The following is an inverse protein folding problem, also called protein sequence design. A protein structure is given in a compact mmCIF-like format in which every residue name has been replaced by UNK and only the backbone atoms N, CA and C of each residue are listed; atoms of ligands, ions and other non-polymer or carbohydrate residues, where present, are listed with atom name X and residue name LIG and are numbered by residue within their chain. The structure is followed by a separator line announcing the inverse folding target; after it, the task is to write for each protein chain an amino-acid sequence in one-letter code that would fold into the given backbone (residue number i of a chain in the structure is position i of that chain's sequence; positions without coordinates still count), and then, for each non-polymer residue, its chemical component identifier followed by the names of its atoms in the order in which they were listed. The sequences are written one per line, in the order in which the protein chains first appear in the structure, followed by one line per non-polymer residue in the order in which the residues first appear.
data_IF_279505974185
#
_entry.id   IF_279505974185
#
_cell.length_a   1.000
_cell.length_b   1.000
_cell.length_c   1.000
_cell.angle_alpha   90.00
_cell.angle_beta   90.00
_cell.angle_gamma   90.00
#
_symmetry.space_group_name_H-M   'P 1'
#
loop_
_entity.id
_entity.type
_entity.pdbx_description
1 polymer ?
#
# COMPACT_ATOMS: atom_id res chain seq x y z
N UNK A 1 -29.36 -22.16 6.59
CA UNK A 1 -28.09 -21.61 6.88
C UNK A 1 -27.53 -19.76 5.51
N UNK A 2 -27.86 -18.99 5.75
CA UNK A 2 -27.52 -18.07 4.90
C UNK A 2 -26.66 -16.46 6.04
N UNK A 3 -25.33 -16.72 6.23
CA UNK A 3 -24.66 -15.64 6.68
C UNK A 3 -23.70 -15.14 5.49
N UNK A 4 -23.91 -15.12 4.25
CA UNK A 4 -22.68 -15.03 2.95
C UNK A 4 -22.89 -13.71 2.35
N UNK A 5 -23.78 -13.67 2.21
CA UNK A 5 -24.61 -12.55 0.94
C UNK A 5 -24.01 -11.06 1.67
N UNK A 6 -24.60 -10.89 2.77
CA UNK A 6 -23.82 -9.64 2.97
C UNK A 6 -23.06 -9.03 3.33
N UNK A 7 -21.83 -10.40 3.71
CA UNK A 7 -20.42 -9.89 3.96
C UNK A 7 -19.89 -9.57 2.67
N UNK A 8 -20.61 -10.62 1.53
CA UNK A 8 -19.78 -10.13 -0.12
C UNK A 8 -20.18 -9.11 -0.37
N UNK A 9 -21.32 -8.92 -0.41
CA UNK A 9 -21.56 -7.08 -0.86
C UNK A 9 -21.16 -6.26 -0.21
N UNK A 10 -20.67 -6.00 1.45
CA UNK A 10 -19.99 -5.31 1.81
C UNK A 10 -18.43 -5.04 1.27
N UNK A 11 -17.75 -6.69 1.49
CA UNK A 11 -16.66 -6.69 0.41
C UNK A 11 -16.52 -6.37 -0.61
N UNK A 12 -17.29 -6.02 -1.87
CA UNK A 12 -17.08 -6.05 -3.27
C UNK A 12 -17.82 -4.07 -3.22
N UNK A 13 -18.50 -3.91 -2.23
CA UNK A 13 -18.32 -2.49 -2.01
C UNK A 13 -17.37 -1.66 -1.82
N UNK A 14 -16.62 -1.95 -0.82
CA UNK A 14 -15.41 -1.41 -0.35
C UNK A 14 -14.59 -1.74 -0.99
N UNK A 15 -14.44 -2.90 -1.70
CA UNK A 15 -13.04 -3.17 -2.93
C UNK A 15 -13.28 -1.79 -4.30
N UNK A 16 -14.70 -1.18 -4.61
CA UNK A 16 -15.29 -0.51 -5.80
C UNK A 16 -14.95 0.68 -5.22
N UNK A 17 -15.05 1.05 -3.70
CA UNK A 17 -14.70 2.59 -3.43
C UNK A 17 -13.40 2.82 -3.32
N UNK A 18 -12.26 1.51 -2.82
CA UNK A 18 -10.75 1.73 -2.36
C UNK A 18 -10.39 1.70 -4.30
N UNK A 19 -11.01 1.49 -5.45
CA UNK A 19 -10.32 0.93 -6.48
C UNK A 19 -10.72 2.84 -6.81
N UNK A 20 -11.99 3.29 -7.14
CA UNK A 20 -11.92 4.65 -7.14
C UNK A 20 -11.16 5.26 -6.63
N UNK A 21 -10.72 5.69 -5.01
CA UNK A 21 -10.62 6.08 -4.54
C UNK A 21 -8.86 6.64 -4.62
N UNK A 22 -8.58 5.44 -5.05
CA UNK A 22 -6.85 5.13 -5.94
C UNK A 22 -6.62 5.77 -6.85
N UNK A 23 -7.52 5.98 -7.78
CA UNK A 23 -7.64 6.48 -9.24
C UNK A 23 -7.69 7.97 -9.05
N UNK A 24 -8.85 8.45 -7.90
CA UNK A 24 -9.02 9.82 -7.92
C UNK A 24 -7.49 10.70 -7.52
N UNK A 25 -7.06 9.88 -5.84
CA UNK A 25 -5.78 10.52 -5.31
C UNK A 25 -4.81 10.38 -5.97
N UNK A 26 -4.57 9.44 -7.36
CA UNK A 26 -3.47 9.29 -7.98
C UNK A 26 -3.50 10.45 -9.18
N UNK A 27 -4.62 11.26 -9.96
CA UNK A 27 -5.29 11.93 -10.56
C UNK A 27 -5.08 13.46 -10.14
N UNK A 28 -5.30 13.53 -8.99
CA UNK A 28 -5.60 14.54 -8.26
C UNK A 28 -4.86 15.09 -6.61
N UNK A 29 -3.95 13.95 -6.02
CA UNK A 29 -3.79 13.63 -5.14
C UNK A 29 -4.49 14.16 -4.15
N UNK A 30 -3.62 14.20 -2.69
CA UNK A 30 -4.84 13.96 -1.12
C UNK A 30 -5.49 15.26 -1.41
N UNK A 31 -5.15 16.71 -1.07
CA UNK A 31 -5.79 17.86 -1.41
C UNK A 31 -7.10 17.74 -2.52
N UNK A 32 -6.79 17.48 -3.58
CA UNK A 32 -7.37 18.15 -4.88
C UNK A 32 -8.94 16.74 -5.03
N UNK A 33 -8.47 15.90 -4.39
CA UNK A 33 -9.57 14.71 -4.34
C UNK A 33 -10.53 14.90 -3.29
N UNK A 34 -11.93 14.70 -4.22
CA UNK A 34 -13.11 15.18 -3.42
C UNK A 34 -14.20 13.88 -3.54
N UNK A 35 -14.71 13.75 -1.81
CA UNK A 35 -15.76 12.04 -2.04
C UNK A 35 -16.73 12.27 -2.58
N UNK A 36 -17.08 13.48 -3.09
CA UNK A 36 -18.49 13.53 -3.99
C UNK A 36 -18.36 12.57 -5.29
N UNK A 37 -17.08 13.07 -5.89
CA UNK A 37 -15.98 12.57 -6.82
C UNK A 37 -16.00 11.03 -6.85
N UNK A 38 -15.02 10.93 -5.43
CA UNK A 38 -15.06 9.57 -5.45
C UNK A 38 -16.56 8.40 -5.92
N UNK A 39 -17.10 8.85 -4.87
CA UNK A 39 -18.73 8.27 -4.45
C UNK A 39 -19.11 7.99 -5.95
N UNK A 40 -19.08 9.26 -6.80
CA UNK A 40 -19.96 9.01 -8.17
C UNK A 40 -18.86 8.12 -9.24
N UNK A 41 -17.54 7.92 -8.71
CA UNK A 41 -17.12 6.92 -9.52
C UNK A 41 -16.95 5.75 -9.29
N UNK A 42 -17.45 5.50 -7.90
CA UNK A 42 -17.33 4.29 -6.99
C UNK A 42 -19.20 3.58 -7.47
N UNK A 43 -20.08 4.44 -8.08
CA UNK A 43 -21.46 3.68 -8.43
C UNK A 43 -22.30 3.78 -6.54
N UNK A 44 -21.66 4.47 -5.58
CA UNK A 44 -22.17 4.89 -4.55
C UNK A 44 -22.83 6.33 -4.08
N UNK A 45 -23.57 6.31 -2.87
CA UNK A 45 -23.43 7.47 -2.57
C UNK A 45 -22.55 7.50 -1.61
N UNK A 46 -22.58 8.99 -1.13
CA UNK A 46 -21.62 9.63 -0.36
C UNK A 46 -21.19 9.15 1.63
N UNK A 47 -22.60 8.72 1.79
CA UNK A 47 -22.98 8.32 3.07
C UNK A 47 -22.60 6.84 3.16
N UNK A 48 -22.55 6.02 1.87
CA UNK A 48 -22.13 4.64 1.71
C UNK A 48 -20.46 4.75 2.32
N UNK A 49 -19.85 5.38 1.73
CA UNK A 49 -18.65 5.39 1.93
C UNK A 49 -18.06 6.16 3.74
N UNK A 50 -18.81 6.73 3.89
CA UNK A 50 -18.35 7.37 5.14
C UNK A 50 -19.15 6.21 6.17
N UNK A 51 -20.04 5.29 6.02
CA UNK A 51 -20.11 3.87 6.77
C UNK A 51 -19.72 3.15 6.44
N UNK A 52 -18.50 2.36 5.47
CA UNK A 52 -18.00 1.29 5.22
C UNK A 52 -16.40 1.95 5.47
N UNK A 53 -15.64 3.19 5.30
CA UNK A 53 -14.57 3.19 5.67
C UNK A 53 -14.05 4.86 6.64
N UNK A 54 -14.70 5.62 6.22
CA UNK A 54 -14.71 6.42 6.84
C UNK A 54 -14.74 8.44 6.18
N UNK A 55 -14.07 9.07 6.64
CA UNK A 55 -13.73 10.34 6.29
C UNK A 55 -12.47 10.57 5.04
N UNK A 56 -12.14 11.26 4.54
CA UNK A 56 -11.00 11.31 3.53
C UNK A 56 -9.88 10.75 4.05
N UNK A 57 -9.39 11.06 5.04
CA UNK A 57 -7.96 10.88 5.87
C UNK A 57 -8.32 8.74 5.84
N UNK A 58 -8.96 8.57 6.56
CA UNK A 58 -9.60 7.36 7.02
C UNK A 58 -9.50 6.56 5.35
N UNK A 59 -10.15 6.97 4.34
CA UNK A 59 -10.59 6.54 3.10
C UNK A 59 -8.76 6.44 2.32
N UNK A 60 -7.98 7.82 2.44
CA UNK A 60 -6.45 7.54 2.02
C UNK A 60 -5.56 6.55 2.77
N UNK A 61 -5.92 6.56 3.70
CA UNK A 61 -4.93 5.62 4.68
C UNK A 61 -5.20 4.08 3.94
N UNK A 62 -6.73 4.12 4.23
CA UNK A 62 -7.18 2.40 3.63
C UNK A 62 -6.79 2.22 2.22
N UNK A 63 -6.75 3.22 1.66
CA UNK A 63 -6.34 3.08 0.19
C UNK A 63 -4.69 2.55 0.07
N UNK A 64 -3.88 3.62 0.51
CA UNK A 64 -2.24 3.22 0.71
C UNK A 64 -2.24 1.82 1.76
N UNK A 65 -2.59 1.38 2.78
CA UNK A 65 -2.91 0.02 3.51
C UNK A 65 -3.02 -1.01 3.25
N UNK A 66 -3.89 -1.25 2.09
CA UNK A 66 -4.41 -1.95 0.90
C UNK A 66 -2.86 -2.44 0.23
N UNK A 67 -2.72 -1.43 -0.10
CA UNK A 67 -1.20 -1.83 -0.51
C UNK A 67 -0.02 -2.18 0.13
N UNK A 68 0.24 -1.45 0.72
CA UNK A 68 1.71 -1.90 1.47
C UNK A 68 1.89 -2.76 2.75
N UNK A 69 0.89 -3.11 3.30
CA UNK A 69 0.29 -4.23 4.48
C UNK A 69 0.90 -5.34 3.71
N UNK A 70 0.13 -5.90 2.76
CA UNK A 70 0.22 -7.28 2.63
C UNK A 70 1.35 -7.81 1.90
N UNK A 71 2.13 -6.54 0.98
CA UNK A 71 3.13 -6.56 -0.09
C UNK A 71 4.53 -6.43 1.30
N UNK A 72 4.47 -5.76 2.35
CA UNK A 72 5.44 -6.17 3.77
C UNK A 72 5.27 -7.46 4.16
N UNK A 73 4.41 -7.73 4.13
CA UNK A 73 4.53 -8.68 5.19
C UNK A 73 4.41 -10.12 4.59
N UNK A 74 4.16 -10.52 2.92
CA UNK A 74 4.49 -11.03 2.03
C UNK A 74 6.25 -11.26 2.15
N UNK A 75 6.63 -10.16 1.57
CA UNK A 75 8.43 -9.84 2.05
C UNK A 75 8.83 -9.94 3.18
N UNK A 76 8.56 -9.77 4.63
CA UNK A 76 8.72 -10.48 5.48
C UNK A 76 8.54 -12.00 5.52
N UNK A 77 7.88 -12.84 5.05
CA UNK A 77 7.83 -14.08 4.82
C UNK A 77 9.26 -14.64 4.32
N UNK A 78 9.66 -14.22 3.65
CA UNK A 78 11.00 -14.57 2.92
C UNK A 78 12.24 -13.73 3.31
N UNK A 79 12.39 -13.08 4.91
CA UNK A 79 13.39 -13.10 5.36
C UNK A 79 13.62 -14.41 6.17
N UNK A 80 12.39 -15.59 6.11
CA UNK A 80 13.08 -16.45 7.46
C UNK A 80 13.22 -17.71 6.02
N UNK A 81 12.78 -17.45 4.80
CA UNK A 81 13.59 -18.53 4.11
C UNK A 81 14.87 -19.05 4.02
N UNK A 82 15.30 -19.99 3.83
CA UNK A 82 16.89 -20.35 3.70
C UNK A 82 17.48 -20.11 2.71
N UNK A 83 17.00 -18.94 1.92
CA UNK A 83 17.74 -18.51 0.70
C UNK A 83 19.38 -17.70 1.31
N UNK A 84 19.65 -17.25 0.49
CA UNK A 84 21.01 -16.73 0.85
C UNK A 84 20.54 -14.84 0.49
N UNK A 85 21.48 -13.82 1.04
CA UNK A 85 21.04 -12.61 1.57
C UNK A 85 20.75 -12.19 -0.22
N UNK A 86 21.31 -12.26 -1.44
CA UNK A 86 20.93 -11.90 -3.03
C UNK A 86 20.01 -13.05 -3.50
N UNK A 87 19.55 -13.64 -3.16
CA UNK A 87 18.36 -14.61 -3.79
C UNK A 87 17.08 -13.75 -2.71
N UNK A 88 17.23 -13.41 -1.94
CA UNK A 88 16.60 -12.40 -0.54
C UNK A 88 15.97 -11.09 -1.33
N UNK A 89 17.32 -10.40 -1.92
CA UNK A 89 17.37 -9.35 -2.55
C UNK A 89 16.66 -9.12 -3.64
N UNK A 90 16.92 -10.04 -4.94
CA UNK A 90 16.37 -10.39 -6.27
C UNK A 90 14.84 -10.54 -5.87
N UNK A 91 14.22 -11.28 -4.78
CA UNK A 91 12.95 -11.63 -4.27
C UNK A 91 12.12 -10.27 -4.02
N UNK A 92 12.87 -9.74 -3.12
CA UNK A 92 12.50 -8.34 -2.60
C UNK A 92 12.58 -7.60 -3.68
N UNK A 93 13.43 -7.27 -4.96
CA UNK A 93 12.56 -6.17 -5.64
C UNK A 93 11.78 -6.72 -7.05
N UNK A 94 11.52 -8.13 -6.72
CA UNK A 94 10.75 -8.78 -7.97
C UNK A 94 9.40 -8.20 -7.71
N UNK A 95 9.57 -8.64 -5.99
CA UNK A 95 7.92 -8.34 -4.98
C UNK A 95 7.63 -6.75 -5.59
N UNK A 96 8.90 -5.81 -5.54
CA UNK A 96 8.35 -4.39 -5.59
C UNK A 96 7.69 -3.92 -6.90
N UNK A 97 8.44 -4.67 -7.50
CA UNK A 97 7.94 -4.43 -9.08
C UNK A 97 6.41 -5.08 -9.41
N UNK A 98 6.53 -6.53 -8.66
CA UNK A 98 5.06 -6.79 -8.73
C UNK A 98 3.83 -5.53 -8.31
N UNK A 99 4.36 -5.29 -7.32
CA UNK A 99 3.42 -4.41 -6.39
C UNK A 99 2.91 -3.39 -7.35
N UNK A 100 3.98 -2.62 -7.89
CA UNK A 100 3.80 -1.92 -8.89
C UNK A 100 3.37 -1.21 -9.93
N UNK A 101 2.99 -2.81 -10.74
CA UNK A 101 2.51 -3.25 -11.57
C UNK A 101 1.04 -3.70 -11.23
N UNK A 102 1.09 -4.24 -10.35
CA UNK A 102 -0.77 -4.57 -9.99
C UNK A 102 -1.07 -2.81 -9.35
N UNK A 103 -0.80 -2.37 -8.90
CA UNK A 103 -1.21 -0.76 -8.62
C UNK A 103 -0.68 0.57 -9.20
N UNK A 104 -0.94 0.37 -10.62
CA UNK A 104 0.02 1.96 -11.08
C UNK A 104 -0.36 3.12 -10.96
N UNK A 105 -1.55 3.16 -9.81
CA UNK A 105 -2.36 4.71 -9.55
C UNK A 105 -0.91 4.98 -7.86
N UNK A 106 -0.56 3.73 -7.32
CA UNK A 106 0.43 3.78 -6.58
C UNK A 106 1.67 5.12 -6.54
N UNK A 107 2.09 4.98 -7.22
CA UNK A 107 3.84 5.22 -7.95
C UNK A 107 3.50 6.86 -8.42
N UNK A 108 2.33 7.67 -8.71
CA UNK A 108 1.81 9.01 -9.03
C UNK A 108 1.61 9.38 -7.18
N UNK A 109 0.88 8.38 -6.75
CA UNK A 109 0.25 9.18 -5.10
C UNK A 109 2.10 9.27 -4.75
N UNK A 110 2.54 8.48 -4.24
CA UNK A 110 3.81 8.15 -3.60
C UNK A 110 4.84 9.34 -4.02
N UNK A 111 4.77 9.82 -5.36
CA UNK A 111 5.52 11.07 -6.25
C UNK A 111 5.28 12.08 -4.89
N UNK A 112 4.10 12.35 -4.73
CA UNK A 112 3.19 13.61 -4.72
C UNK A 112 3.51 13.50 -3.29
N UNK A 113 3.21 12.62 -2.81
CA UNK A 113 3.24 12.86 -0.91
C UNK A 113 4.94 13.05 -0.94
N UNK A 114 6.17 12.67 -1.89
CA UNK A 114 7.77 12.64 -1.15
C UNK A 114 7.75 14.22 -1.53
N UNK A 115 7.48 14.46 -2.81
CA UNK A 115 7.39 16.23 -3.03
C UNK A 115 6.68 17.28 -2.30
N UNK A 116 5.52 16.54 -1.81
CA UNK A 116 5.22 17.43 -0.36
C UNK A 116 5.62 17.35 0.96
N UNK A 117 6.48 16.52 0.99
CA UNK A 117 7.38 16.65 2.46
C UNK A 117 6.46 15.33 3.42
N UNK A 118 5.82 14.48 2.49
CA UNK A 118 4.77 13.59 3.23
C UNK A 118 3.80 14.10 4.12
N UNK A 119 3.49 15.00 4.15
CA UNK A 119 2.51 15.56 5.28
C UNK A 119 1.05 15.06 5.08
N UNK A 120 0.61 14.47 4.31
CA UNK A 120 -0.17 13.89 4.18
C UNK A 120 -0.02 12.46 4.53
N UNK A 121 0.54 11.91 4.98
CA UNK A 121 0.91 10.46 5.25
C UNK A 121 0.66 9.97 6.45
N UNK A 122 -0.85 9.46 6.89
CA UNK A 122 -1.29 8.50 8.02
C UNK A 122 -0.16 8.12 8.61
N UNK A 123 -0.15 7.92 10.25
CA UNK A 123 0.66 7.40 10.77
C UNK A 123 0.82 5.50 10.68
N UNK A 124 -0.12 5.10 10.04
CA UNK A 124 -0.69 3.69 9.99
C UNK A 124 0.50 3.20 8.42
N UNK A 125 0.69 4.20 7.34
CA UNK A 125 1.76 4.10 6.39
C UNK A 125 2.94 4.54 6.55
N UNK A 126 3.45 5.47 7.79
CA UNK A 126 4.65 5.94 7.90
C UNK A 126 5.15 3.87 9.10
N UNK A 127 4.42 3.75 9.48
CA UNK A 127 4.55 1.98 10.21
C UNK A 127 4.71 0.93 8.96
N UNK A 128 3.86 1.22 7.76
CA UNK A 128 3.90 0.15 6.61
C UNK A 128 5.11 0.38 5.97
N UNK A 129 5.54 1.29 5.90
CA UNK A 129 6.92 1.56 4.89
C UNK A 129 7.90 1.24 5.85
N UNK A 130 7.76 1.72 7.31
CA UNK A 130 8.91 1.12 7.88
C UNK A 130 9.03 0.16 8.32
N UNK A 131 8.15 -1.11 8.43
CA UNK A 131 8.19 -2.46 8.25
C UNK A 131 8.89 -2.66 6.91
N UNK A 132 8.41 -2.44 5.70
CA UNK A 132 8.79 -2.60 4.07
C UNK A 132 9.95 -2.37 4.05
N UNK A 133 10.82 -1.04 4.73
CA UNK A 133 11.95 -0.59 3.97
C UNK A 133 12.73 -1.43 5.03
N UNK A 134 12.39 -1.82 6.60
CA UNK A 134 12.95 -2.91 7.40
C UNK A 134 13.33 -3.96 6.95
N UNK A 135 12.84 -4.60 6.16
CA UNK A 135 13.07 -5.85 5.33
C UNK A 135 14.31 -6.11 4.62
N UNK A 136 14.37 -4.78 3.67
CA UNK A 136 15.14 -4.69 2.89
C UNK A 136 16.83 -4.36 3.67
N UNK A 137 16.60 -3.35 4.67
CA UNK A 137 17.65 -3.45 5.45
C UNK A 137 18.36 -4.49 6.33
N UNK A 138 17.56 -5.60 6.85
CA UNK A 138 17.74 -6.82 7.39
C UNK A 138 18.39 -7.63 6.38
N UNK A 139 17.91 -7.46 5.02
CA UNK A 139 18.37 -8.50 4.05
C UNK A 139 20.66 -8.09 3.47
N UNK A 140 20.32 -6.37 3.69
CA UNK A 140 21.59 -5.96 3.80
C UNK A 140 22.36 -6.30 4.96
N UNK A 141 21.86 -5.97 5.77
CA UNK A 141 22.73 -6.23 6.84
C UNK A 141 23.08 -7.95 7.22
N UNK A 142 22.33 -8.65 6.36
CA UNK A 142 22.70 -10.14 6.58
C UNK A 142 23.76 -10.15 5.31
N UNK A 143 23.42 -9.70 4.06
CA UNK A 143 24.96 -10.04 3.31
C UNK A 143 25.92 -9.28 3.38
N UNK A 144 25.94 -8.17 4.31
CA UNK A 144 26.87 -7.65 4.69
C UNK A 144 27.55 -8.55 6.01
N UNK A 145 27.17 -9.09 6.89
CA UNK A 145 27.83 -10.20 7.64
C UNK A 145 28.56 -11.00 7.06
N UNK A 146 27.42 -11.38 5.87
CA UNK A 146 28.18 -12.71 5.32
C UNK A 146 29.63 -12.28 4.41
N UNK A 147 29.59 -11.21 4.04
CA UNK A 147 30.56 -10.52 3.29
C UNK A 147 30.01 -10.73 1.36
N UNK A 148 28.88 -11.28 1.44
CA UNK A 148 28.31 -11.28 -0.01
C UNK A 148 28.33 -9.86 -0.53
N UNK A 149 27.63 -8.55 0.65
CA UNK A 149 27.52 -7.48 -0.06
C UNK A 149 28.86 -6.93 0.32
N UNK A 150 29.34 -5.63 -0.32
CA UNK A 150 30.79 -4.41 0.41
C UNK A 150 30.13 -3.50 0.80
N UNK A 151 30.63 -3.05 1.65
CA UNK A 151 29.88 -1.03 2.08
C UNK A 151 30.45 -0.58 1.39
N UNK A 152 29.76 -0.02 -0.09
CA UNK A 152 30.42 1.21 -0.95
C UNK A 152 30.10 2.52 0.31
N UNK A 153 30.91 3.44 0.31
CA UNK A 153 31.44 4.75 0.62
C UNK A 153 30.48 5.77 0.15
#
# INVERSE_FOLDING_TARGET
MKPNGLKDKRIKTSERILAAASSIFSEKGFAGARMDEIANRAGVNKATIYYHIGDKDALYAEVLHHVFKPTADRMAVNLRTGLGPEEKLVTFIRNFADMLDRHPHLSPVMLREVASGGQNFPDIIIRDLTHFFGVLQEILKEGLAQGVFVQTR
#
